data_IF_382759182068
#
_entry.id   IF_382759182068
#
_cell.length_a   1.000
_cell.length_b   1.000
_cell.length_c   1.000
_cell.angle_alpha   90.00
_cell.angle_beta   90.00
_cell.angle_gamma   90.00
#
_symmetry.space_group_name_H-M   'P 1'
#
loop_
_entity.id
_entity.type
_entity.pdbx_description
1 polymer ?
#
# COMPACT_ATOMS: atom_id res chain seq x y z
N UNK A 1 -6.95 27.57 2.04
CA UNK A 1 -6.19 25.86 1.87
C UNK A 1 -5.42 25.58 2.60
N UNK A 2 -5.15 24.17 3.16
CA UNK A 2 -4.18 23.23 3.67
C UNK A 2 -3.53 22.37 3.23
N UNK A 3 -2.29 22.21 3.23
CA UNK A 3 -1.43 20.54 2.88
C UNK A 3 -0.47 20.22 3.68
N UNK A 4 -0.53 19.09 3.72
CA UNK A 4 0.16 18.27 4.32
C UNK A 4 0.84 17.08 3.77
N UNK A 5 2.44 16.94 3.81
CA UNK A 5 3.33 16.13 2.88
C UNK A 5 3.69 15.18 4.09
N UNK A 6 3.63 13.90 4.19
CA UNK A 6 4.49 13.14 5.22
C UNK A 6 5.33 12.18 3.91
N UNK A 7 6.13 11.57 4.47
CA UNK A 7 7.03 10.33 3.92
C UNK A 7 6.86 8.97 5.18
N UNK A 8 6.40 8.31 5.00
CA UNK A 8 6.43 6.67 5.67
C UNK A 8 7.42 5.91 5.05
N UNK A 9 8.16 5.22 6.26
CA UNK A 9 9.18 4.36 5.55
C UNK A 9 9.24 3.05 6.36
N UNK A 10 8.90 2.06 5.43
CA UNK A 10 8.68 0.83 6.31
C UNK A 10 9.91 0.13 5.69
N UNK A 11 10.33 -1.16 6.31
CA UNK A 11 11.29 -2.50 5.95
C UNK A 11 10.62 -3.64 6.44
N UNK A 12 10.06 -4.45 5.73
CA UNK A 12 9.04 -5.97 5.82
C UNK A 12 10.19 -6.49 6.09
N UNK A 13 10.59 -7.41 6.96
CA UNK A 13 11.67 -8.84 7.45
C UNK A 13 11.80 -9.71 6.19
N UNK A 14 10.58 -10.14 5.80
CA UNK A 14 10.11 -11.02 4.95
C UNK A 14 9.94 -10.51 3.50
N UNK A 15 10.16 -11.87 2.60
CA UNK A 15 9.81 -11.00 0.93
C UNK A 15 8.63 -10.40 1.05
N UNK A 16 7.41 -11.30 1.37
CA UNK A 16 5.78 -10.48 1.35
C UNK A 16 5.35 -10.14 2.69
N UNK A 17 4.34 -9.49 2.76
CA UNK A 17 3.50 -8.80 3.40
C UNK A 17 2.35 -7.96 3.68
N UNK A 18 1.43 -8.01 4.50
CA UNK A 18 0.66 -6.87 4.50
C UNK A 18 0.55 -6.08 5.88
N UNK A 19 0.47 -4.86 5.86
CA UNK A 19 0.79 -4.20 7.15
C UNK A 19 -0.36 -2.92 7.15
N UNK A 20 -1.49 -3.07 8.17
CA UNK A 20 -2.50 -1.92 8.34
C UNK A 20 -1.90 -0.73 8.56
N UNK A 21 -2.02 0.27 7.75
CA UNK A 21 -1.62 1.98 8.00
C UNK A 21 -2.39 2.78 8.52
N UNK A 22 -3.53 2.32 8.85
CA UNK A 22 -4.63 3.01 8.25
C UNK A 22 -5.08 4.17 9.85
N UNK A 23 -4.04 3.63 11.25
CA UNK A 23 -4.32 4.51 12.33
C UNK A 23 -3.12 5.42 11.80
N UNK A 24 -2.26 4.94 11.50
CA UNK A 24 -0.94 6.24 11.02
C UNK A 24 -1.41 7.27 10.05
N UNK A 25 -2.55 6.82 9.37
CA UNK A 25 -2.80 7.90 8.25
C UNK A 25 -4.07 8.71 9.04
N UNK A 26 -4.67 8.40 9.67
CA UNK A 26 -6.03 9.09 10.68
C UNK A 26 -4.86 9.54 11.35
N UNK A 27 -3.56 9.50 11.87
CA UNK A 27 -2.85 10.42 12.83
C UNK A 27 -2.59 11.48 12.40
N UNK A 28 -1.95 11.49 10.73
CA UNK A 28 -1.73 12.56 9.76
C UNK A 28 -2.58 13.57 9.89
N UNK A 29 -4.24 12.86 9.16
CA UNK A 29 -4.95 13.42 8.77
C UNK A 29 -5.42 14.61 9.92
N UNK A 30 -5.40 14.33 11.41
CA UNK A 30 -5.58 15.17 12.29
C UNK A 30 -4.30 16.10 12.71
N UNK A 31 -2.98 16.02 12.22
CA UNK A 31 -2.18 16.59 12.26
C UNK A 31 -2.37 17.81 11.15
N UNK A 32 -2.86 17.66 9.95
CA UNK A 32 -2.95 18.51 8.72
C UNK A 32 -3.61 19.58 9.18
N UNK A 33 -4.75 19.33 10.09
CA UNK A 33 -5.73 20.33 10.40
C UNK A 33 -6.81 20.31 8.96
N UNK A 34 -6.99 19.31 8.22
CA UNK A 34 -8.31 19.66 7.04
C UNK A 34 -9.17 19.21 7.29
N UNK A 35 -10.61 19.48 7.27
CA UNK A 35 -11.80 18.84 7.66
C UNK A 35 -12.48 18.66 6.49
N UNK A 36 -12.34 19.20 5.20
CA UNK A 36 -13.04 18.86 3.96
C UNK A 36 -11.91 18.52 3.28
N UNK A 37 -11.80 17.65 2.72
CA UNK A 37 -10.41 17.30 1.65
C UNK A 37 -10.31 16.34 0.86
N UNK A 38 -8.93 15.50 0.71
CA UNK A 38 -8.74 14.27 0.31
C UNK A 38 -7.34 14.02 0.38
N UNK A 39 -7.46 12.73 0.65
CA UNK A 39 -5.87 11.96 1.38
C UNK A 39 -5.61 11.02 0.48
N UNK A 40 -4.42 11.46 -0.48
CA UNK A 40 -3.72 10.43 -1.36
C UNK A 40 -2.65 9.29 -0.06
N UNK A 41 -2.50 8.88 -0.02
CA UNK A 41 -1.36 7.49 0.05
C UNK A 41 -1.19 6.63 -0.70
N UNK A 42 0.08 6.76 -0.96
CA UNK A 42 0.95 6.46 -2.48
C UNK A 42 2.28 5.08 -2.45
N UNK A 43 2.08 4.25 -2.60
CA UNK A 43 3.54 3.37 -2.40
C UNK A 43 4.78 4.03 -3.18
N UNK A 44 5.34 4.53 -3.15
CA UNK A 44 6.79 5.21 -3.88
C UNK A 44 7.33 4.47 -4.26
N UNK A 45 7.23 2.71 -4.70
CA UNK A 45 8.13 2.05 -5.13
C UNK A 45 7.64 0.73 -6.09
N UNK A 46 7.85 0.16 -6.96
CA UNK A 46 7.10 -0.52 -8.35
C UNK A 46 6.86 -1.97 -7.62
N UNK A 47 7.72 -2.12 -6.32
CA UNK A 47 7.10 -3.91 -6.07
C UNK A 47 6.52 -3.68 -4.72
N UNK A 48 5.78 -2.67 -4.80
CA UNK A 48 4.88 -2.34 -3.04
C UNK A 48 3.33 -1.69 -3.92
N UNK A 49 2.46 -1.98 -2.69
CA UNK A 49 1.42 -1.56 -3.24
C UNK A 49 0.77 -0.72 -1.91
N UNK A 50 -0.21 0.22 -1.86
CA UNK A 50 -1.29 0.37 -1.73
C UNK A 50 -2.42 0.10 -1.66
N UNK A 51 -3.18 -0.61 -0.58
CA UNK A 51 -4.74 -0.50 -1.34
C UNK A 51 -5.96 -0.74 -0.01
N UNK A 52 -6.85 -0.85 -0.11
CA UNK A 52 -8.34 -1.03 0.99
C UNK A 52 -8.97 -1.94 0.74
N UNK A 53 -9.27 -2.64 1.84
CA UNK A 53 -9.99 -3.51 1.94
C UNK A 53 -10.44 -4.22 3.79
N UNK A 54 -10.99 -5.05 3.74
CA UNK A 54 -11.12 -4.99 5.05
C UNK A 54 -10.03 -6.13 6.27
N UNK A 55 -9.77 -5.93 7.22
CA UNK A 55 -8.81 -5.99 7.99
C UNK A 55 -8.97 -7.44 8.90
N UNK A 56 -9.05 -8.67 7.71
CA UNK A 56 -9.69 -9.75 8.41
C UNK A 56 -8.40 -11.18 7.71
N UNK A 57 -8.34 -12.01 8.83
CA UNK A 57 -7.07 -12.57 8.52
C UNK A 57 -7.02 -13.28 7.69
N UNK A 58 -8.15 -14.11 7.38
CA UNK A 58 -8.81 -15.38 6.53
C UNK A 58 -8.71 -14.38 4.92
N UNK A 59 -9.30 -13.44 4.74
CA UNK A 59 -8.82 -12.43 3.61
C UNK A 59 -7.29 -12.18 2.90
N UNK A 60 -6.64 -11.73 4.49
CA UNK A 60 -5.02 -11.37 3.67
C UNK A 60 -4.46 -12.35 3.04
N UNK A 61 -4.86 -13.72 4.01
CA UNK A 61 -4.24 -14.98 3.67
C UNK A 61 -5.06 -15.66 2.17
N UNK A 62 -5.88 -14.90 1.86
CA UNK A 62 -6.66 -15.38 0.68
C UNK A 62 -5.87 -14.78 -0.08
N UNK A 63 -5.55 -13.37 -0.30
CA UNK A 63 -4.97 -12.30 -1.10
C UNK A 63 -2.93 -12.94 -1.23
N UNK A 64 -2.88 -13.56 -0.75
CA UNK A 64 -1.69 -14.24 -0.87
C UNK A 64 -1.89 -15.31 -1.62
N UNK A 65 -2.52 -16.33 -0.88
CA UNK A 65 -2.71 -17.70 -2.16
C UNK A 65 -3.15 -16.86 -3.57
N UNK A 66 -4.33 -16.11 -4.00
CA UNK A 66 -4.52 -15.88 -5.21
C UNK A 66 -3.13 -14.76 -5.52
N UNK A 67 -2.63 -14.15 -4.66
CA UNK A 67 -1.54 -13.47 -6.02
C UNK A 67 -0.45 -14.39 -6.02
N UNK A 68 -0.20 -15.79 -5.39
CA UNK A 68 0.62 -16.45 -5.47
C UNK A 68 0.57 -17.23 -6.72
N UNK A 69 -1.13 -17.62 -7.24
CA UNK A 69 -1.47 -18.35 -8.33
C UNK A 69 -1.82 -17.15 -9.31
N UNK A 70 -1.38 -15.87 -9.33
CA UNK A 70 -1.86 -15.01 -10.72
C UNK A 70 0.11 -14.80 -11.37
N UNK A 71 0.97 -14.70 -10.25
CA UNK A 71 2.24 -14.15 -10.51
C UNK A 71 3.21 -14.97 -9.72
N UNK A 72 3.37 -16.44 -9.74
CA UNK A 72 4.17 -17.03 -8.81
C UNK A 72 5.56 -16.68 -8.63
N UNK A 73 6.05 -16.83 -7.57
CA UNK A 73 7.49 -16.22 -7.31
C UNK A 73 8.44 -17.45 -8.69
N UNK A 74 8.22 -18.51 -7.77
CA UNK A 74 9.43 -19.89 -8.30
C UNK A 74 8.14 -20.54 -9.44
N UNK A 75 8.88 -21.11 -10.96
CA UNK A 75 10.36 -21.22 -10.77
C UNK A 75 10.49 -19.27 -11.34
N UNK A 76 11.70 -18.43 -10.79
CA UNK A 76 11.77 -17.21 -11.14
C UNK A 76 12.59 -17.40 -12.50
N UNK A 77 13.11 -18.27 -13.01
CA UNK A 77 13.32 -18.48 -14.76
C UNK A 77 12.23 -18.35 -15.48
N UNK A 78 11.11 -18.23 -15.01
CA UNK A 78 9.79 -18.00 -15.84
C UNK A 78 9.53 -16.78 -16.64
N UNK A 79 9.95 -15.58 -15.86
CA UNK A 79 10.04 -14.36 -16.20
C UNK A 79 11.11 -13.28 -17.04
N UNK A 80 10.95 -12.83 -18.15
CA UNK A 80 11.72 -12.03 -18.82
C UNK A 80 12.57 -10.96 -18.20
N UNK A 81 11.78 -10.29 -17.02
CA UNK A 81 12.40 -9.05 -16.52
C UNK A 81 13.47 -9.67 -14.87
N UNK A 82 13.74 -11.42 -14.95
CA UNK A 82 14.72 -11.95 -14.20
C UNK A 82 15.66 -11.95 -14.98
N UNK A 83 15.76 -11.81 -15.96
CA UNK A 83 17.07 -12.04 -17.15
C UNK A 83 17.83 -10.40 -16.81
N UNK A 84 17.63 -9.46 -16.52
CA UNK A 84 18.71 -9.06 -15.72
C UNK A 84 19.30 -9.13 -14.48
N UNK A 85 19.06 -10.56 -13.79
CA UNK A 85 19.99 -10.85 -12.83
C UNK A 85 18.96 -10.45 -11.67
N UNK A 86 18.01 -9.81 -11.81
CA UNK A 86 16.63 -9.95 -10.82
C UNK A 86 15.91 -10.95 -10.61
N UNK A 87 15.55 -11.00 -9.26
CA UNK A 87 14.45 -12.07 -8.98
C UNK A 87 13.27 -12.04 -8.46
N UNK A 88 12.73 -10.81 -9.39
CA UNK A 88 11.40 -9.95 -8.32
C UNK A 88 10.03 -9.47 -9.33
N UNK A 89 10.45 -10.47 -10.87
CA UNK A 89 9.55 -10.07 -11.61
C UNK A 89 7.95 -9.99 -11.00
N UNK A 90 7.77 -11.17 -10.20
CA UNK A 90 6.51 -11.26 -9.59
C UNK A 90 5.92 -10.20 -8.91
N UNK A 91 6.69 -9.62 -7.79
CA UNK A 91 6.67 -8.56 -7.27
C UNK A 91 5.94 -7.27 -8.20
N UNK A 92 6.28 -7.18 -8.98
CA UNK A 92 6.28 -6.06 -9.85
C UNK A 92 4.37 -6.58 -10.58
N UNK A 93 4.47 -7.60 -11.11
CA UNK A 93 3.00 -7.86 -11.34
C UNK A 93 2.09 -7.76 -10.09
N UNK A 94 2.41 -8.37 -8.82
CA UNK A 94 1.76 -8.49 -7.91
C UNK A 94 0.97 -6.91 -7.37
N UNK A 95 2.28 -5.73 -7.31
CA UNK A 95 2.03 -4.48 -7.20
C UNK A 95 0.91 -3.98 -8.31
N UNK A 96 1.05 -4.39 -9.40
CA UNK A 96 0.17 -3.96 -10.87
C UNK A 96 -1.11 -4.20 -10.39
N UNK A 97 -1.29 -5.52 -10.24
CA UNK A 97 -2.79 -5.33 -9.44
C UNK A 97 -3.26 -5.05 -8.66
N UNK A 98 -2.27 -5.08 -7.21
CA UNK A 98 -3.08 -4.74 -6.52
C UNK A 98 -3.02 -3.05 -6.12
N UNK A 99 -2.11 -2.67 -6.95
CA UNK A 99 -2.32 -0.94 -7.07
C UNK A 99 -1.41 -0.06 -6.45
N UNK A 100 -0.91 1.03 -6.91
CA UNK A 100 0.08 2.21 -6.34
C UNK A 100 -0.33 2.85 -5.13
N UNK A 101 -1.92 3.69 -5.55
CA UNK A 101 -2.11 4.19 -4.68
C UNK A 101 -3.72 4.09 -4.06
N UNK A 102 -4.01 4.66 -3.02
CA UNK A 102 -5.49 5.19 -2.97
C UNK A 102 -6.05 6.33 -2.44
N UNK A 103 -7.13 7.15 -2.85
CA UNK A 103 -7.52 8.09 -2.26
C UNK A 103 -8.57 8.44 -1.71
N UNK A 104 -8.77 8.70 -0.24
CA UNK A 104 -9.83 8.86 0.32
C UNK A 104 -10.57 10.37 0.75
N UNK A 105 -12.02 10.51 0.69
CA UNK A 105 -12.19 11.48 1.35
C UNK A 105 -12.06 12.02 2.55
N UNK A 106 -11.65 13.09 2.93
CA UNK A 106 -11.84 13.70 4.58
C UNK A 106 -12.89 14.32 4.15
N UNK A 107 -13.95 14.00 5.53
CA UNK A 107 -15.04 14.90 5.78
C UNK A 107 -15.19 14.97 6.99
N UNK A 108 -15.64 16.31 7.84
CA UNK A 108 -15.76 16.62 8.85
C UNK A 108 -14.68 16.25 9.55
N UNK A 109 -13.24 16.64 9.35
CA UNK A 109 -12.00 15.90 10.08
C UNK A 109 -11.83 14.56 10.08
N UNK A 110 -12.16 13.84 9.41
CA UNK A 110 -12.02 12.28 9.54
C UNK A 110 -11.95 11.64 8.13
N UNK A 111 -10.93 10.69 7.89
CA UNK A 111 -11.24 9.80 6.75
C UNK A 111 -12.83 9.03 6.71
N UNK A 112 -13.08 9.16 5.55
CA UNK A 112 -14.60 9.28 4.68
C UNK A 112 -14.80 7.12 4.61
N UNK A 113 -14.51 6.61 5.39
CA UNK A 113 -14.73 4.92 4.87
C UNK A 113 -15.88 4.95 4.50
N UNK A 114 -15.88 3.76 4.05
CA UNK A 114 -17.28 2.96 4.04
C UNK A 114 -16.94 1.52 4.91
N UNK A 115 -18.11 0.77 5.55
CA UNK A 115 -17.76 -0.12 6.37
C UNK A 115 -16.66 -1.52 5.95
N UNK A 116 -15.82 -1.55 7.25
CA UNK A 116 -14.80 -2.35 7.06
C UNK A 116 -13.86 -1.93 6.31
N UNK A 117 -13.52 -0.45 5.80
CA UNK A 117 -12.24 -0.48 4.74
C UNK A 117 -11.10 0.14 5.41
N UNK A 118 -10.04 -0.50 5.78
CA UNK A 118 -8.91 -0.19 6.13
C UNK A 118 -7.88 -0.02 4.88
N UNK A 119 -6.88 0.76 5.41
CA UNK A 119 -5.72 1.16 4.48
C UNK A 119 -4.59 0.12 4.91
N UNK A 120 -4.31 -0.37 3.46
CA UNK A 120 -3.05 -1.48 4.03
C UNK A 120 -1.77 -0.73 3.16
N UNK A 121 -0.74 -1.47 3.81
CA UNK A 121 0.68 -1.36 2.82
C UNK A 121 1.03 -3.20 2.39
N UNK A 122 1.37 -3.13 0.89
CA UNK A 122 1.47 -4.52 0.63
C UNK A 122 2.93 -4.43 0.52
N UNK A 123 3.79 -5.51 0.84
CA UNK A 123 5.04 -5.66 0.21
C UNK A 123 5.18 -6.95 -0.54
N UNK A 124 5.91 -6.93 -1.81
CA UNK A 124 6.03 -7.98 -2.44
C UNK A 124 7.62 -8.36 -3.05
N UNK A 125 8.37 -7.55 -2.39
CA UNK A 125 10.06 -7.67 -2.49
C UNK A 125 10.49 -6.63 -1.17
N UNK A 126 10.54 -7.41 -0.26
CA UNK A 126 10.92 -7.14 1.01
C UNK A 126 12.54 -7.53 1.42
N UNK A 127 12.88 -6.96 2.69
CA UNK A 127 13.91 -6.67 3.50
C UNK A 127 14.67 -5.55 2.41
N UNK A 128 13.93 -4.36 2.56
CA UNK A 128 14.55 -3.16 1.96
C UNK A 128 13.55 -2.35 1.98
N UNK A 129 14.07 -1.24 2.85
CA UNK A 129 13.43 -0.05 2.97
C UNK A 129 12.91 0.89 2.09
N UNK A 130 11.25 0.80 2.04
CA UNK A 130 10.47 1.59 1.30
C UNK A 130 9.51 2.73 1.44
N UNK A 131 9.23 3.72 0.63
CA UNK A 131 8.47 4.91 1.28
C UNK A 131 7.16 4.90 0.80
N UNK A 132 6.57 5.56 1.16
CA UNK A 132 4.67 5.67 1.38
C UNK A 132 4.23 7.45 1.17
N UNK A 133 4.36 8.28 0.33
CA UNK A 133 3.84 9.22 0.21
C UNK A 133 2.24 9.22 0.72
N UNK A 134 2.54 10.21 1.72
CA UNK A 134 0.97 10.86 2.08
C UNK A 134 1.08 12.00 1.83
N UNK A 135 -0.23 12.66 1.17
CA UNK A 135 -0.37 13.83 1.15
C UNK A 135 -1.73 14.48 0.82
N UNK A 136 -2.01 15.08 1.89
CA UNK A 136 -3.24 15.54 2.77
C UNK A 136 -3.78 17.34 1.76
N UNK A 137 -4.30 17.99 1.11
CA UNK A 137 -4.73 18.71 1.00
C UNK A 137 -6.38 19.00 1.15
N UNK A 138 -7.08 20.39 1.47
CA UNK A 138 -8.04 20.71 2.07
C UNK A 138 -8.26 22.17 2.72
N UNK A 139 -9.32 22.09 3.19
CA UNK A 139 -9.76 23.54 4.18
C UNK A 139 -10.16 23.09 5.20
#
# INVERSE_FOLDING_TARGET
MKSLTEHLWFEVPNRRGFMNITQTVEDLVRKSGVREGLCLVNAMHITAAVFINDNESGLLHDYEVWLEKLAPHEPTTQYQHNRTGEDNADAHLKRQVMGREVVVAITTGKLDFGPWEQIFYGEFDGRRRKRVLVKIIGD
#
